data_IF_814952173626
#
_entry.id   IF_814952173626
#
_cell.length_a   1.000
_cell.length_b   1.000
_cell.length_c   1.000
_cell.angle_alpha   90.00
_cell.angle_beta   90.00
_cell.angle_gamma   90.00
#
_symmetry.space_group_name_H-M   'P 1'
#
loop_
_entity.id
_entity.type
_entity.pdbx_description
1 polymer ?
#
# COMPACT_ATOMS: atom_id res chain seq x y z
N UNK A 1 45.79 -28.98 13.47
CA UNK A 1 44.61 -28.87 12.25
C UNK A 1 44.83 -28.71 11.47
N UNK A 2 44.32 -29.46 10.33
CA UNK A 2 44.46 -28.74 8.46
C UNK A 2 43.37 -28.42 7.94
N UNK A 3 42.45 -27.69 8.47
CA UNK A 3 41.25 -27.42 7.66
C UNK A 3 41.28 -27.18 6.35
N UNK A 4 40.57 -27.78 5.79
CA UNK A 4 40.57 -28.42 4.74
C UNK A 4 40.14 -26.81 3.61
N UNK A 5 40.63 -26.64 2.33
CA UNK A 5 40.26 -25.51 1.75
C UNK A 5 39.02 -25.62 0.91
N UNK A 6 38.15 -26.54 1.09
CA UNK A 6 36.77 -27.38 0.80
C UNK A 6 35.90 -27.00 1.88
N UNK A 7 36.35 -26.93 3.52
CA UNK A 7 35.64 -26.36 4.65
C UNK A 7 35.59 -25.03 4.52
N UNK A 8 37.01 -24.58 4.20
CA UNK A 8 36.38 -22.64 4.10
C UNK A 8 35.61 -22.23 3.13
N UNK A 9 35.38 -23.06 1.87
CA UNK A 9 34.02 -22.66 0.95
C UNK A 9 32.83 -23.20 1.24
N UNK A 10 33.06 -24.33 1.97
CA UNK A 10 31.26 -24.65 1.86
C UNK A 10 30.87 -24.29 2.85
N UNK A 11 31.58 -23.55 4.08
CA UNK A 11 31.23 -22.62 4.95
C UNK A 11 31.12 -21.39 4.55
N UNK A 12 31.98 -20.46 3.90
CA UNK A 12 31.64 -18.91 3.48
C UNK A 12 30.33 -18.99 2.33
N UNK A 13 30.07 -20.00 1.54
CA UNK A 13 28.35 -20.08 0.65
C UNK A 13 27.70 -19.94 1.59
N UNK A 14 27.73 -20.89 2.88
CA UNK A 14 26.57 -21.07 3.75
C UNK A 14 26.46 -19.74 4.48
N UNK A 15 27.49 -18.98 5.16
CA UNK A 15 27.01 -18.12 5.39
C UNK A 15 26.31 -16.86 4.66
N UNK A 16 26.71 -16.63 3.45
CA UNK A 16 26.50 -16.08 2.72
C UNK A 16 24.78 -16.34 1.96
N UNK A 17 24.38 -17.12 1.85
CA UNK A 17 22.99 -17.98 1.73
C UNK A 17 22.47 -17.25 3.30
N UNK A 18 23.13 -17.59 4.73
CA UNK A 18 21.93 -17.24 5.09
C UNK A 18 21.95 -15.75 5.77
N UNK A 19 23.03 -15.25 5.43
CA UNK A 19 22.95 -13.22 5.99
C UNK A 19 22.70 -12.43 4.16
N UNK A 20 21.78 -13.35 3.43
CA UNK A 20 21.13 -12.87 2.09
C UNK A 20 19.62 -11.85 3.04
N UNK A 21 20.27 -10.70 3.35
CA UNK A 21 19.02 -9.49 3.73
C UNK A 21 18.31 -9.34 2.78
N UNK A 22 17.30 -10.13 2.01
CA UNK A 22 16.55 -9.28 1.03
C UNK A 22 16.33 -7.92 2.09
N UNK A 23 16.81 -7.09 1.45
CA UNK A 23 16.44 -5.49 2.21
C UNK A 23 14.86 -5.30 1.65
N UNK A 24 13.38 -5.77 1.55
CA UNK A 24 12.41 -5.09 1.35
C UNK A 24 12.90 -3.55 0.89
N UNK A 25 12.87 -3.00 -0.46
CA UNK A 25 12.76 -1.76 -0.58
C UNK A 25 11.56 -1.72 -0.39
N UNK A 26 12.02 -0.28 1.10
CA UNK A 26 10.54 0.19 1.73
C UNK A 26 9.43 1.04 0.41
N UNK A 27 8.76 0.22 -0.37
CA UNK A 27 7.77 1.00 -1.14
C UNK A 27 6.93 0.78 -0.23
N UNK A 28 6.82 2.35 0.42
CA UNK A 28 5.26 2.74 0.77
C UNK A 28 4.41 2.23 0.61
N UNK A 29 3.49 1.66 1.45
CA UNK A 29 2.32 0.70 0.99
C UNK A 29 1.09 1.05 -0.10
N UNK A 30 1.12 1.18 -1.07
CA UNK A 30 0.24 1.64 -1.91
C UNK A 30 -0.86 1.18 -1.58
N UNK A 31 -2.19 2.27 -1.21
CA UNK A 31 -3.21 2.46 -0.98
C UNK A 31 -3.97 2.22 -2.11
N UNK A 32 -4.16 1.00 -2.13
CA UNK A 32 -5.03 0.64 -3.30
C UNK A 32 -6.50 0.25 -2.70
N UNK A 33 -7.54 -0.03 -3.93
CA UNK A 33 -8.85 -0.19 -3.09
C UNK A 33 -9.20 -1.39 -4.48
N UNK A 34 -9.47 -2.53 -3.66
CA UNK A 34 -10.40 -3.90 -3.98
C UNK A 34 -11.74 -4.24 -4.22
N UNK A 35 -12.43 -3.57 -3.28
CA UNK A 35 -13.84 -3.66 -2.97
C UNK A 35 -14.38 -2.27 -3.26
N UNK A 36 -15.46 -1.84 -3.75
CA UNK A 36 -16.21 -0.85 -3.59
C UNK A 36 -17.16 -0.47 -2.95
N UNK A 37 -17.40 0.53 -2.27
CA UNK A 37 -18.79 0.63 -1.72
C UNK A 37 -20.15 1.01 -2.17
N UNK A 38 -21.15 0.33 -2.82
CA UNK A 38 -22.14 0.97 -4.14
C UNK A 38 -22.92 1.76 -3.12
N UNK A 39 -23.14 1.94 -2.23
CA UNK A 39 -24.27 2.72 -1.52
C UNK A 39 -23.41 4.05 -1.42
N UNK A 40 -24.61 5.14 -1.03
CA UNK A 40 -24.34 6.67 -0.87
C UNK A 40 -23.83 6.80 0.18
N UNK A 41 -23.00 7.39 -0.01
CA UNK A 41 -21.46 8.26 1.16
C UNK A 41 -22.57 9.67 1.69
N UNK A 42 -23.08 9.98 2.89
CA UNK A 42 -23.40 11.65 3.16
C UNK A 42 -22.25 12.54 3.24
N UNK A 43 -22.03 13.37 2.79
CA UNK A 43 -21.51 14.23 2.46
C UNK A 43 -21.33 14.93 3.63
N UNK A 44 -21.87 15.06 4.11
CA UNK A 44 -21.83 15.31 6.01
C UNK A 44 -20.71 14.59 7.36
N UNK A 45 -20.84 13.72 6.47
CA UNK A 45 -20.00 12.53 7.19
C UNK A 45 -18.66 12.41 6.57
N UNK A 46 -17.73 13.15 5.47
CA UNK A 46 -17.00 12.52 4.58
C UNK A 46 -15.92 13.95 5.60
N UNK A 47 -14.58 12.91 5.89
CA UNK A 47 -13.72 13.84 6.95
C UNK A 47 -12.70 14.34 5.50
N UNK A 48 -12.17 13.44 4.42
CA UNK A 48 -11.03 13.31 3.44
C UNK A 48 -11.65 12.32 2.64
N UNK A 49 -10.83 12.91 1.35
CA UNK A 49 -10.90 12.22 0.16
C UNK A 49 -10.00 11.84 -0.38
N UNK A 50 -9.30 10.78 -0.64
CA UNK A 50 -8.06 10.44 -1.21
C UNK A 50 -8.16 9.62 -2.32
N UNK A 51 -7.54 9.81 -3.57
CA UNK A 51 -7.37 9.61 -4.52
C UNK A 51 -6.30 8.17 -4.89
N UNK A 52 -6.71 7.03 -4.57
CA UNK A 52 -5.95 5.89 -5.24
C UNK A 52 -4.55 6.18 -6.04
N UNK A 53 -3.97 5.55 -5.45
CA UNK A 53 -2.26 5.79 -6.59
C UNK A 53 -2.60 5.51 -7.75
N UNK A 54 -1.83 5.86 -9.03
CA UNK A 54 -1.76 5.65 -10.70
C UNK A 54 -0.98 4.37 -10.63
N UNK A 55 -0.71 3.42 -9.53
CA UNK A 55 -0.16 2.05 -9.87
C UNK A 55 -1.04 1.16 -9.61
N UNK A 56 -2.02 1.45 -8.81
CA UNK A 56 -3.22 0.55 -9.10
C UNK A 56 -3.87 0.44 -9.89
N UNK A 57 -4.58 -1.03 -10.13
CA UNK A 57 -5.23 -1.48 -10.82
C UNK A 57 -6.61 -1.44 -11.31
N UNK A 58 -7.08 -0.87 -10.14
CA UNK A 58 -8.34 -0.16 -10.20
C UNK A 58 -8.39 1.05 -9.73
N UNK A 59 -9.13 2.01 -10.44
CA UNK A 59 -8.74 3.66 -9.66
C UNK A 59 -9.98 3.65 -8.81
N UNK A 60 -10.02 4.46 -7.77
CA UNK A 60 -10.91 5.05 -6.97
C UNK A 60 -10.72 6.34 -5.89
N UNK A 61 -11.52 5.91 -5.21
CA UNK A 61 -11.02 6.93 -3.84
C UNK A 61 -11.24 6.10 -2.65
N UNK A 62 -10.51 6.61 -1.43
CA UNK A 62 -10.26 6.52 -0.17
C UNK A 62 -11.14 7.29 0.69
N UNK A 63 -12.29 7.19 1.25
CA UNK A 63 -13.22 8.27 1.93
C UNK A 63 -12.84 8.15 3.49
N UNK A 64 -12.28 8.93 3.96
CA UNK A 64 -12.25 8.89 5.82
C UNK A 64 -13.58 9.45 6.29
N UNK A 65 -14.36 8.56 6.88
CA UNK A 65 -15.51 9.16 7.78
C UNK A 65 -15.41 8.70 9.34
N UNK A 66 -16.03 9.13 9.81
CA UNK A 66 -16.26 8.96 11.43
C UNK A 66 -16.01 7.93 12.09
N UNK A 67 -17.05 6.87 11.42
CA UNK A 67 -17.36 5.24 11.80
C UNK A 67 -16.07 4.40 10.85
N UNK A 68 -15.57 4.71 9.52
CA UNK A 68 -14.73 3.81 8.80
C UNK A 68 -13.49 4.77 8.07
N UNK A 69 -12.17 4.77 8.61
CA UNK A 69 -11.31 5.53 8.52
C UNK A 69 -10.88 5.40 7.17
N UNK A 70 -11.28 3.99 6.10
CA UNK A 70 -11.04 3.64 4.75
C UNK A 70 -11.46 3.40 4.06
N UNK A 71 -12.86 3.73 3.61
CA UNK A 71 -14.01 3.34 2.92
C UNK A 71 -13.66 3.60 1.36
N UNK A 72 -13.32 2.67 0.72
CA UNK A 72 -13.52 2.72 -0.62
C UNK A 72 -14.57 2.73 -1.54
N UNK A 73 -14.40 3.76 -2.48
CA UNK A 73 -15.44 4.47 -3.38
C UNK A 73 -14.96 4.84 -4.98
N UNK A 74 -15.95 4.38 -5.72
CA UNK A 74 -15.56 4.45 -7.13
C UNK A 74 -15.93 6.02 -7.89
N UNK A 75 -17.32 6.23 -7.52
CA UNK A 75 -17.42 7.74 -7.67
C UNK A 75 -17.77 8.40 -6.20
N UNK A 76 -16.66 9.72 -6.04
CA UNK A 76 -17.40 10.20 -4.97
C UNK A 76 -17.96 11.63 -5.43
N UNK A 77 -19.47 11.20 -5.49
CA UNK A 77 -20.56 12.77 -6.13
C UNK A 77 -20.52 13.25 -4.81
N UNK A 78 -19.25 14.47 -4.55
CA UNK A 78 -19.28 15.65 -3.81
C UNK A 78 -20.16 16.39 -3.90
N UNK A 79 -21.12 16.54 -3.43
CA UNK A 79 -21.85 18.27 -3.64
C UNK A 79 -20.46 18.99 -3.35
N UNK A 80 -19.93 19.38 -3.53
CA UNK A 80 -18.75 20.26 -3.06
C UNK A 80 -19.23 21.64 -4.16
N UNK A 81 -19.99 22.69 -3.53
CA UNK A 81 -20.14 23.83 -4.58
C UNK A 81 -18.36 24.35 -4.53
N UNK A 82 -18.11 23.44 -5.87
CA UNK A 82 -16.43 23.92 -6.20
C UNK A 82 -16.68 25.46 -6.72
N UNK A 83 -16.41 26.11 -5.94
CA UNK A 83 -16.18 27.75 -6.26
C UNK A 83 -14.39 27.61 -7.06
N UNK A 84 -14.46 27.60 -8.28
CA UNK A 84 -13.26 27.79 -9.08
C UNK A 84 -12.34 29.36 -8.66
N UNK A 85 -11.20 29.34 -8.85
CA UNK A 85 -10.59 30.53 -8.79
C UNK A 85 -10.79 31.25 -9.70
#
# INVERSE_FOLDING_TARGET
MKISRVFLVLGFVLIMALYSDAIPLSLDPVSCCFTFFTGKIPSDKILEVKRTDSRCSQQGFIVTTPRFPSLCAQEVTVTENVTPP
#
